data_IF_121144059030
#
_entry.id   IF_121144059030
#
_cell.length_a   1.000
_cell.length_b   1.000
_cell.length_c   1.000
_cell.angle_alpha   90.00
_cell.angle_beta   90.00
_cell.angle_gamma   90.00
#
_symmetry.space_group_name_H-M   'P 1'
#
loop_
_entity.id
_entity.type
_entity.pdbx_description
1 polymer ?
#
# COMPACT_ATOMS: atom_id res chain seq x y z
N UNK A 1 -7.60 -62.27 -46.26
CA UNK A 1 -7.12 -61.02 -46.66
C UNK A 1 -7.48 -60.36 -45.72
N UNK A 2 -7.20 -60.06 -44.30
CA UNK A 2 -6.47 -60.26 -43.47
C UNK A 2 -4.90 -59.65 -43.81
N UNK A 3 -5.66 -57.90 -44.20
CA UNK A 3 -5.00 -57.06 -43.89
C UNK A 3 -5.35 -55.37 -43.77
N UNK A 4 -6.97 -55.87 -43.92
CA UNK A 4 -8.00 -54.59 -43.52
C UNK A 4 -7.94 -53.96 -42.33
N UNK A 5 -8.03 -55.04 -41.10
CA UNK A 5 -8.27 -54.85 -39.39
C UNK A 5 -7.35 -54.41 -38.57
N UNK A 6 -5.51 -54.06 -38.70
CA UNK A 6 -4.87 -53.60 -38.06
C UNK A 6 -4.66 -51.60 -38.36
N UNK A 7 -5.27 -51.42 -39.25
CA UNK A 7 -5.37 -49.83 -39.67
C UNK A 7 -6.66 -49.00 -38.62
N UNK A 8 -7.64 -49.86 -38.51
CA UNK A 8 -8.27 -49.28 -37.54
C UNK A 8 -8.21 -49.40 -36.27
N UNK A 9 -7.00 -50.26 -35.36
CA UNK A 9 -7.24 -50.04 -34.36
C UNK A 9 -5.92 -49.37 -33.80
N UNK A 10 -5.06 -49.00 -34.43
CA UNK A 10 -3.90 -48.19 -34.61
C UNK A 10 -4.02 -46.14 -34.93
N UNK A 11 -5.55 -46.45 -35.21
CA UNK A 11 -5.79 -45.15 -35.30
C UNK A 11 -6.61 -44.82 -34.19
N UNK A 12 -7.45 -44.94 -33.54
CA UNK A 12 -7.99 -44.88 -32.59
C UNK A 12 -7.14 -44.88 -31.09
N UNK A 13 -5.77 -45.27 -31.22
CA UNK A 13 -5.35 -45.30 -30.51
C UNK A 13 -4.27 -44.33 -29.87
N UNK A 14 -4.16 -43.43 -31.20
CA UNK A 14 -3.44 -42.41 -31.60
C UNK A 14 -4.64 -40.79 -31.39
N UNK A 15 -5.89 -41.44 -31.09
CA UNK A 15 -7.20 -40.63 -31.13
C UNK A 15 -7.06 -39.98 -29.72
N UNK A 16 -6.54 -41.13 -28.46
CA UNK A 16 -6.88 -40.91 -26.97
C UNK A 16 -5.58 -40.53 -26.62
N UNK A 17 -4.52 -40.38 -27.48
CA UNK A 17 -3.07 -39.30 -27.23
C UNK A 17 -2.94 -37.56 -26.47
N UNK A 18 -4.24 -37.34 -27.27
CA UNK A 18 -4.34 -35.90 -27.65
C UNK A 18 -5.27 -35.03 -26.87
N UNK A 19 -5.96 -35.45 -26.20
CA UNK A 19 -6.56 -35.53 -24.86
C UNK A 19 -5.61 -35.50 -23.97
N UNK A 20 -4.47 -34.41 -23.98
CA UNK A 20 -3.52 -34.30 -22.75
C UNK A 20 -4.37 -33.13 -22.50
N UNK A 21 -5.37 -33.63 -21.57
CA UNK A 21 -6.20 -31.69 -20.56
C UNK A 21 -4.90 -31.35 -20.26
N UNK A 22 -4.36 -30.06 -20.48
CA UNK A 22 -3.16 -29.08 -20.46
C UNK A 22 -4.61 -28.86 -18.56
N UNK A 23 -4.85 -29.69 -17.92
CA UNK A 23 -4.93 -29.30 -16.80
C UNK A 23 -4.26 -27.62 -16.03
N UNK A 24 -4.20 -26.87 -16.78
CA UNK A 24 -3.89 -25.45 -16.38
C UNK A 24 -4.52 -25.60 -15.18
N UNK A 25 -3.96 -25.68 -13.91
CA UNK A 25 -4.51 -25.53 -12.60
C UNK A 25 -4.17 -24.53 -12.24
N UNK A 26 -5.30 -23.21 -12.62
CA UNK A 26 -5.37 -21.92 -12.58
C UNK A 26 -4.87 -22.05 -10.55
N UNK A 27 -3.34 -21.37 -10.19
CA UNK A 27 -3.23 -21.11 -8.95
C UNK A 27 -3.99 -20.35 -8.35
N UNK A 28 -4.53 -21.01 -7.35
CA UNK A 28 -5.72 -19.55 -6.59
C UNK A 28 -4.88 -18.88 -5.70
N UNK A 29 -5.26 -17.60 -5.80
CA UNK A 29 -4.62 -16.96 -5.22
C UNK A 29 -4.31 -16.85 -3.32
N UNK A 30 -3.65 -16.90 -2.35
CA UNK A 30 -3.41 -16.76 -0.82
C UNK A 30 -3.82 -15.26 -0.61
N UNK A 31 -4.02 -15.23 0.78
CA UNK A 31 -3.77 -13.73 1.24
C UNK A 31 -2.92 -13.28 2.03
N UNK A 32 -1.97 -12.90 1.49
CA UNK A 32 -0.32 -12.06 2.37
C UNK A 32 -0.90 -12.52 3.75
N UNK A 33 0.61 -12.50 4.07
CA UNK A 33 0.58 -12.50 5.51
C UNK A 33 1.36 -11.35 5.93
N UNK A 34 0.94 -10.90 7.18
CA UNK A 34 1.92 -9.31 7.62
C UNK A 34 1.84 -8.92 9.01
N UNK A 35 3.77 -8.60 9.36
CA UNK A 35 3.37 -8.68 10.69
C UNK A 35 4.13 -7.58 11.06
N UNK A 36 3.70 -6.81 12.17
CA UNK A 36 4.47 -5.81 12.84
C UNK A 36 5.22 -6.37 13.79
N UNK A 37 6.76 -6.59 13.42
CA UNK A 37 8.23 -7.14 14.25
C UNK A 37 8.06 -5.94 15.25
N UNK A 38 8.49 -4.85 14.90
CA UNK A 38 9.12 -3.90 15.41
C UNK A 38 7.83 -2.95 15.79
N UNK A 39 7.41 -1.88 16.87
CA UNK A 39 7.37 -2.30 18.18
C UNK A 39 6.85 -3.80 18.77
N UNK A 40 7.39 -4.30 19.67
CA UNK A 40 6.27 -5.87 19.86
C UNK A 40 5.07 -5.58 20.20
N UNK A 41 4.55 -6.53 20.41
CA UNK A 41 2.83 -6.90 21.19
C UNK A 41 3.01 -6.09 22.12
N UNK A 42 2.01 -6.11 23.03
CA UNK A 42 2.10 -5.31 23.89
C UNK A 42 3.03 -4.17 25.04
N UNK A 43 3.94 -3.55 23.65
CA UNK A 43 4.83 -2.90 24.24
C UNK A 43 3.96 -1.26 23.87
N UNK A 44 4.93 0.04 24.95
CA UNK A 44 4.20 1.33 25.08
C UNK A 44 5.18 2.15 23.90
N UNK A 45 4.76 2.78 23.77
CA UNK A 45 5.46 4.44 23.14
C UNK A 45 5.79 5.39 24.24
N UNK A 46 6.81 6.48 23.78
CA UNK A 46 7.01 7.52 24.76
C UNK A 46 6.66 8.85 23.56
N UNK A 47 5.98 9.65 24.28
CA UNK A 47 6.02 11.11 23.11
C UNK A 47 7.38 11.83 23.04
N UNK A 48 7.47 12.77 22.25
CA UNK A 48 8.82 13.15 21.43
C UNK A 48 10.02 12.12 21.39
N UNK A 49 9.63 10.95 21.50
CA UNK A 49 10.92 10.00 21.13
C UNK A 49 10.88 9.34 19.58
N UNK A 50 11.29 8.64 19.34
CA UNK A 50 11.96 8.34 18.01
C UNK A 50 11.39 6.69 17.89
N UNK A 51 10.39 6.56 17.21
CA UNK A 51 9.67 4.92 17.63
C UNK A 51 10.08 4.10 16.11
N UNK A 52 10.92 3.14 16.27
CA UNK A 52 11.91 2.37 15.32
C UNK A 52 10.43 1.36 14.81
N UNK A 53 10.43 1.26 13.63
CA UNK A 53 8.86 0.41 12.85
C UNK A 53 9.75 -0.72 12.36
N UNK A 54 9.04 -1.97 12.14
CA UNK A 54 9.74 -3.33 11.09
C UNK A 54 8.23 -3.98 10.69
N UNK A 55 8.48 -4.41 9.52
CA UNK A 55 7.11 -4.99 8.94
C UNK A 55 7.84 -6.26 8.46
N UNK A 56 7.16 -7.20 8.65
CA UNK A 56 7.21 -8.51 7.70
C UNK A 56 6.46 -8.50 6.98
N UNK A 57 6.16 -9.45 5.51
CA UNK A 57 5.06 -9.37 4.84
C UNK A 57 5.62 -10.81 4.14
N UNK A 58 4.95 -11.53 4.04
CA UNK A 58 5.29 -12.99 3.32
C UNK A 58 3.87 -13.53 2.36
N UNK A 59 4.01 -13.78 1.62
CA UNK A 59 2.99 -13.96 0.42
C UNK A 59 3.54 -15.41 -0.79
N UNK A 60 2.63 -16.22 -0.50
CA UNK A 60 2.70 -17.51 -1.71
C UNK A 60 3.33 -17.02 -3.09
N UNK A 61 2.74 -15.94 -3.68
CA UNK A 61 2.95 -16.00 -5.39
C UNK A 61 3.62 -14.34 -5.45
N UNK A 62 3.83 -13.59 -4.41
CA UNK A 62 5.04 -12.82 -4.14
C UNK A 62 5.97 -12.78 -3.52
N UNK A 63 6.49 -14.18 -2.59
CA UNK A 63 7.47 -14.54 -2.02
C UNK A 63 7.77 -13.54 -0.83
N UNK A 64 8.57 -13.58 0.11
CA UNK A 64 8.90 -13.18 1.06
C UNK A 64 9.99 -11.70 1.39
N UNK A 65 9.71 -10.74 2.40
CA UNK A 65 10.30 -9.27 2.40
C UNK A 65 11.45 -9.73 3.35
N UNK A 66 11.74 -10.80 3.78
CA UNK A 66 13.39 -11.29 4.11
C UNK A 66 14.16 -11.61 3.30
N UNK A 67 14.06 -12.16 1.88
CA UNK A 67 14.74 -11.91 1.00
C UNK A 67 14.95 -10.84 -0.46
N UNK A 68 13.60 -9.77 0.34
CA UNK A 68 13.67 -8.94 -0.72
C UNK A 68 13.23 -9.10 -2.03
N UNK A 69 12.05 -9.75 -1.97
CA UNK A 69 11.13 -10.28 -3.16
C UNK A 69 10.30 -9.88 -2.92
N UNK A 70 9.57 -8.88 -1.92
CA UNK A 70 8.44 -7.85 -1.57
C UNK A 70 9.33 -6.68 -2.00
N UNK A 71 8.20 -5.77 -3.05
CA UNK A 71 8.43 -4.31 -3.04
C UNK A 71 8.96 -3.87 -1.75
N UNK A 72 9.37 -2.61 -1.33
CA UNK A 72 8.99 -2.12 -0.04
C UNK A 72 8.20 -1.19 -0.30
N UNK A 73 8.00 -0.33 -1.10
CA UNK A 73 7.25 0.61 -1.06
C UNK A 73 5.69 0.56 -1.84
N UNK A 74 5.74 -0.74 -1.77
CA UNK A 74 3.92 -0.79 -1.78
C UNK A 74 3.42 -1.69 -0.04
N UNK A 75 4.79 -1.90 0.54
CA UNK A 75 4.05 -1.84 2.17
C UNK A 75 4.07 -0.89 2.81
N UNK A 76 2.77 -0.27 3.17
CA UNK A 76 1.98 0.68 3.68
C UNK A 76 2.01 0.76 4.98
N UNK A 77 2.25 1.68 6.14
CA UNK A 77 2.18 1.85 7.22
C UNK A 77 1.33 3.35 7.45
N UNK A 78 0.21 2.96 7.71
CA UNK A 78 -0.57 3.98 8.53
C UNK A 78 -0.14 3.98 10.41
N UNK A 79 -0.30 5.66 10.91
CA UNK A 79 -0.31 5.49 11.63
C UNK A 79 -1.09 6.60 12.83
N UNK A 80 -2.20 6.42 13.56
CA UNK A 80 -2.91 7.04 13.90
C UNK A 80 -2.62 7.31 15.22
N UNK A 81 -2.56 8.62 15.84
CA UNK A 81 -2.65 8.97 16.91
C UNK A 81 -4.04 9.65 17.63
N UNK A 82 -4.55 8.65 18.63
CA UNK A 82 -5.76 8.76 19.44
C UNK A 82 -5.16 9.55 21.14
N UNK A 83 -6.51 10.51 21.35
CA UNK A 83 -6.13 10.99 22.74
C UNK A 83 -6.03 9.76 23.74
N UNK A 84 -7.04 8.85 23.59
CA UNK A 84 -7.77 8.15 24.93
C UNK A 84 -8.22 6.81 24.64
N UNK A 85 -8.45 6.34 25.19
CA UNK A 85 -8.51 4.36 24.74
C UNK A 85 -10.15 4.34 24.48
N UNK A 86 -10.96 5.43 24.96
CA UNK A 86 -12.56 5.93 24.14
C UNK A 86 -12.16 5.92 23.25
N UNK A 87 -11.38 6.59 22.15
CA UNK A 87 -11.24 7.04 20.87
C UNK A 87 -11.53 5.33 20.07
N UNK A 88 -10.47 4.86 20.46
CA UNK A 88 -9.94 3.11 20.20
C UNK A 88 -11.21 2.21 19.47
N UNK A 89 -12.17 2.11 19.91
CA UNK A 89 -13.29 1.06 19.44
C UNK A 89 -14.00 2.39 18.03
N UNK A 90 -14.22 3.19 18.69
CA UNK A 90 -14.77 4.50 17.07
C UNK A 90 -14.05 4.46 16.42
N UNK A 91 -12.89 4.57 16.51
CA UNK A 91 -11.59 4.15 14.97
C UNK A 91 -11.26 2.99 14.68
N UNK A 92 -11.64 2.13 15.18
CA UNK A 92 -11.36 0.37 14.75
C UNK A 92 -12.59 0.64 13.88
N UNK A 93 -13.94 0.46 13.97
CA UNK A 93 -15.32 0.55 13.67
C UNK A 93 -15.18 1.31 12.20
N UNK A 94 -14.50 2.76 12.00
CA UNK A 94 -14.18 3.38 11.02
C UNK A 94 -12.88 2.95 10.01
N UNK A 95 -12.25 2.60 10.87
CA UNK A 95 -11.38 1.88 9.85
C UNK A 95 -11.71 0.57 8.82
N UNK A 96 -12.49 -0.09 9.68
CA UNK A 96 -12.69 -1.42 9.11
C UNK A 96 -13.92 -1.08 7.58
N UNK A 97 -14.08 -0.47 7.29
CA UNK A 97 -14.96 0.45 6.20
C UNK A 97 -14.15 1.02 5.29
N UNK A 98 -13.06 1.51 5.93
CA UNK A 98 -12.39 2.43 5.24
C UNK A 98 -11.42 1.71 3.94
N UNK A 99 -11.52 2.53 2.57
CA UNK A 99 -11.05 2.22 1.23
C UNK A 99 -9.88 2.42 1.22
N UNK A 100 -8.55 1.55 1.22
CA UNK A 100 -7.49 1.69 1.26
C UNK A 100 -6.97 1.77 -0.37
N UNK A 101 -7.77 1.77 -1.29
CA UNK A 101 -6.96 1.17 -3.00
C UNK A 101 -6.50 2.35 -3.47
N UNK A 102 -7.00 3.43 -3.03
CA UNK A 102 -6.01 4.39 -3.34
C UNK A 102 -4.67 5.09 -2.99
N UNK A 103 -4.33 4.62 -1.54
CA UNK A 103 -3.19 4.68 -0.96
C UNK A 103 -2.48 3.53 -1.59
N UNK A 104 -3.06 2.50 -1.46
CA UNK A 104 -2.29 1.57 -2.30
C UNK A 104 -1.62 1.57 -3.92
N UNK A 105 -2.72 2.12 -4.74
CA UNK A 105 -2.12 2.93 -5.81
C UNK A 105 -0.61 3.74 -5.99
N UNK A 106 -0.57 4.78 -4.95
CA UNK A 106 0.21 5.52 -4.27
C UNK A 106 1.86 4.92 -3.61
N UNK A 107 1.88 3.66 -3.80
CA UNK A 107 2.59 2.66 -3.17
C UNK A 107 3.10 2.45 -4.55
N UNK A 108 2.34 1.55 -5.25
CA UNK A 108 2.84 0.83 -6.80
C UNK A 108 3.04 2.21 -7.70
N UNK A 109 2.66 3.26 -7.47
CA UNK A 109 2.96 4.40 -8.64
C UNK A 109 4.39 5.01 -8.08
N UNK A 110 4.98 4.63 -7.28
CA UNK A 110 6.40 5.09 -6.71
C UNK A 110 6.18 6.48 -6.29
N UNK A 111 5.32 7.25 -5.59
CA UNK A 111 5.15 8.23 -5.03
C UNK A 111 5.72 8.33 -3.84
N UNK A 112 5.81 7.63 -3.45
CA UNK A 112 6.50 7.62 -1.69
C UNK A 112 8.23 7.80 -2.29
N UNK A 113 8.46 7.19 -3.42
CA UNK A 113 10.17 7.39 -3.73
C UNK A 113 10.61 9.06 -3.45
N UNK A 114 9.46 9.82 -3.71
CA UNK A 114 9.59 11.30 -3.90
C UNK A 114 9.25 11.97 -2.95
N UNK A 115 8.04 11.67 -2.49
CA UNK A 115 7.20 12.07 -1.27
C UNK A 115 6.98 11.49 -0.52
N UNK A 116 6.61 12.10 1.01
CA UNK A 116 6.81 11.69 2.42
C UNK A 116 5.12 12.63 2.82
N UNK A 117 4.20 11.70 3.47
CA UNK A 117 3.13 12.30 4.06
C UNK A 117 3.66 13.83 4.47
N UNK A 118 4.30 13.26 5.39
CA UNK A 118 4.96 14.64 6.35
C UNK A 118 6.51 14.67 6.05
N UNK A 119 6.84 15.97 6.02
CA UNK A 119 8.07 16.61 6.08
C UNK A 119 8.66 16.21 4.41
N UNK A 120 9.48 17.04 4.08
CA UNK A 120 9.99 17.06 3.08
C UNK A 120 10.69 15.85 2.78
N UNK A 121 10.81 15.37 0.93
CA UNK A 121 12.04 14.13 0.87
C UNK A 121 12.69 14.49 -0.33
N UNK A 122 12.20 14.51 -1.85
CA UNK A 122 12.66 15.25 -2.61
C UNK A 122 12.07 16.37 -3.43
N UNK A 123 10.72 15.47 -3.33
CA UNK A 123 9.47 16.37 -3.30
C UNK A 123 9.02 17.45 -1.97
N UNK A 124 7.75 18.20 -2.05
CA UNK A 124 7.22 18.88 -1.21
C UNK A 124 6.41 17.63 -0.39
N UNK A 125 6.00 17.39 0.75
CA UNK A 125 5.13 16.64 2.06
C UNK A 125 3.87 16.31 0.99
N UNK A 126 2.79 15.32 0.81
CA UNK A 126 1.36 15.51 0.93
C UNK A 126 0.89 16.87 1.81
N UNK A 127 1.52 16.37 3.00
CA UNK A 127 0.78 17.86 3.85
C UNK A 127 1.15 19.12 3.29
N UNK A 128 1.82 19.52 2.76
CA UNK A 128 2.47 20.53 2.53
C UNK A 128 1.67 20.97 0.85
N UNK A 129 1.35 20.40 0.24
CA UNK A 129 0.85 19.95 -0.88
C UNK A 129 -1.17 20.54 -0.68
N UNK A 130 -1.20 19.52 0.25
CA UNK A 130 -2.85 19.83 0.73
C UNK A 130 -2.82 21.23 1.28
N UNK A 131 -2.04 21.53 2.35
CA UNK A 131 -1.92 23.25 2.80
C UNK A 131 -2.01 24.33 1.88
N UNK A 132 -1.25 24.15 -0.09
CA UNK A 132 -1.27 25.10 -0.87
C UNK A 132 -2.44 25.08 -1.52
N UNK A 133 -2.96 24.25 -2.04
CA UNK A 133 -4.12 23.90 -2.90
C UNK A 133 -5.28 23.66 -1.85
N UNK A 134 -6.43 24.59 -3.08
CA UNK A 134 -7.74 23.97 -2.09
C UNK A 134 -8.46 22.79 -3.29
N UNK A 135 -9.04 21.89 -2.54
CA UNK A 135 -10.29 21.08 -2.65
C UNK A 135 -11.20 20.99 -3.78
N UNK A 136 -10.83 21.31 -5.00
CA UNK A 136 -11.88 21.85 -5.78
C UNK A 136 -11.42 21.34 -7.58
N UNK A 137 -12.68 21.03 -7.92
CA UNK A 137 -11.97 20.67 -9.35
C UNK A 137 -11.25 20.90 -10.12
N UNK A 138 -11.30 22.25 -10.11
CA UNK A 138 -10.06 22.71 -11.07
C UNK A 138 -8.51 22.83 -10.51
N UNK A 139 -8.64 22.76 -9.10
CA UNK A 139 -6.94 22.50 -8.73
C UNK A 139 -6.50 20.92 -8.62
N UNK A 140 -7.92 19.84 -8.80
CA UNK A 140 -7.40 18.65 -9.00
C UNK A 140 -7.32 18.50 -10.08
N UNK A 141 -7.72 18.60 -11.29
CA UNK A 141 -7.64 19.00 -12.84
C UNK A 141 -5.82 19.33 -12.78
N UNK A 142 -5.37 20.42 -12.59
CA UNK A 142 -4.30 21.35 -12.44
C UNK A 142 -3.09 19.90 -11.71
N UNK A 143 -3.40 19.73 -10.59
CA UNK A 143 -2.47 18.86 -10.24
C UNK A 143 -2.60 17.19 -11.42
N UNK A 144 -3.32 16.74 -11.40
CA UNK A 144 -3.43 15.71 -12.34
C UNK A 144 -2.54 16.19 -13.62
N UNK A 145 -3.06 17.15 -14.74
CA UNK A 145 -1.80 17.35 -15.45
C UNK A 145 -0.58 17.37 -14.83
N UNK A 146 -0.01 17.92 -14.13
CA UNK A 146 1.09 18.23 -13.54
C UNK A 146 2.24 16.82 -13.27
N UNK A 147 1.45 15.96 -12.54
CA UNK A 147 1.42 14.46 -12.30
C UNK A 147 1.61 13.81 -13.68
N UNK A 148 0.23 13.90 -14.52
CA UNK A 148 1.04 12.86 -15.54
C UNK A 148 2.15 13.52 -17.14
N UNK A 149 2.50 14.78 -16.93
CA UNK A 149 3.36 15.69 -18.00
C UNK A 149 4.65 16.21 -16.86
N UNK A 150 4.44 15.86 -15.59
CA UNK A 150 5.84 16.44 -15.13
C UNK A 150 6.15 17.75 -14.48
N UNK A 151 6.29 18.02 -13.77
CA UNK A 151 6.35 19.58 -12.74
C UNK A 151 7.90 19.77 -12.26
N UNK A 152 7.92 21.29 -12.57
CA UNK A 152 9.25 22.10 -11.88
C UNK A 152 8.92 23.64 -11.64
N UNK A 153 9.82 23.62 -10.52
CA UNK A 153 9.54 25.27 -10.36
C UNK A 153 8.67 26.00 -9.28
N UNK A 154 7.90 24.80 -8.71
CA UNK A 154 6.83 25.32 -8.26
C UNK A 154 7.19 24.89 -6.66
N UNK A 155 7.91 24.21 -6.44
CA UNK A 155 8.63 24.46 -5.03
C UNK A 155 10.24 24.36 -4.49
N UNK A 156 10.67 24.80 -5.61
CA UNK A 156 11.89 24.98 -5.85
C UNK A 156 12.43 24.34 -6.70
N UNK A 157 13.81 24.29 -7.22
CA UNK A 157 14.58 23.91 -8.41
C UNK A 157 14.05 22.09 -8.62
N UNK A 158 13.50 21.36 -8.16
CA UNK A 158 13.24 19.77 -8.07
C UNK A 158 12.69 19.91 -9.14
N UNK A 159 12.78 18.87 -10.21
CA UNK A 159 11.67 18.76 -11.35
C UNK A 159 10.80 16.92 -10.87
N UNK A 160 10.33 16.99 -11.12
CA UNK A 160 9.04 15.64 -11.17
C UNK A 160 8.93 15.18 -12.40
N UNK A 161 9.59 14.14 -12.72
CA UNK A 161 9.20 13.45 -13.91
C UNK A 161 7.61 13.06 -13.91
N UNK A 162 7.52 13.00 -15.50
CA UNK A 162 6.01 12.60 -15.82
C UNK A 162 6.19 11.00 -15.66
N UNK A 163 4.41 11.02 -14.88
CA UNK A 163 4.07 9.68 -14.94
C UNK A 163 3.30 9.53 -16.31
N UNK A 164 3.31 9.08 -17.41
CA UNK A 164 3.23 8.89 -18.71
C UNK A 164 2.07 7.66 -18.34
N UNK A 165 1.86 7.05 -17.40
CA UNK A 165 1.50 5.15 -17.45
C UNK A 165 0.27 5.31 -16.73
N UNK A 166 0.13 6.44 -15.75
CA UNK A 166 -0.74 6.60 -14.64
C UNK A 166 -2.36 7.13 -16.04
N UNK A 167 -3.44 6.90 -15.88
CA UNK A 167 -4.41 7.05 -16.20
C UNK A 167 -5.25 8.81 -15.99
N UNK A 168 -5.42 9.38 -17.13
CA UNK A 168 -5.97 10.45 -16.04
C UNK A 168 -7.19 10.16 -14.76
N UNK A 169 -7.97 9.10 -15.04
CA UNK A 169 -8.91 8.91 -13.95
C UNK A 169 -7.99 9.08 -12.49
N UNK A 170 -7.47 7.85 -12.70
CA UNK A 170 -6.92 7.49 -11.66
C UNK A 170 -5.81 8.31 -10.88
N UNK A 171 -5.15 9.19 -11.37
CA UNK A 171 -4.28 10.47 -11.10
C UNK A 171 -5.45 11.97 -10.31
N UNK A 172 -6.22 11.68 -11.27
CA UNK A 172 -7.25 13.06 -9.88
C UNK A 172 -8.33 11.99 -8.73
N UNK A 173 -8.03 10.87 -8.72
CA UNK A 173 -7.94 9.81 -7.62
C UNK A 173 -6.74 10.17 -6.60
N UNK A 174 -5.83 9.89 -6.99
CA UNK A 174 -4.63 10.21 -6.19
C UNK A 174 -4.91 12.06 -5.72
N UNK A 175 -4.92 12.81 -6.58
CA UNK A 175 -4.75 14.30 -5.80
C UNK A 175 -5.61 14.24 -4.94
N UNK A 176 -6.97 13.87 -5.42
CA UNK A 176 -8.03 14.16 -4.36
C UNK A 176 -7.45 13.14 -2.93
N UNK A 177 -7.38 12.22 -3.02
CA UNK A 177 -6.63 11.73 -1.66
C UNK A 177 -5.89 12.39 -0.75
N UNK A 178 -4.61 13.09 -1.72
CA UNK A 178 -3.27 13.82 -1.25
C UNK A 178 -3.98 14.96 -0.53
N UNK A 179 -5.11 15.63 -1.19
CA UNK A 179 -6.06 17.25 -0.23
C UNK A 179 -6.96 16.61 0.26
N UNK A 180 -7.75 15.82 1.03
CA UNK A 180 -8.13 14.75 1.72
C UNK A 180 -7.58 14.46 3.09
N UNK A 181 -6.56 13.80 3.03
CA UNK A 181 -6.12 12.79 3.89
C UNK A 181 -4.62 13.20 4.70
N UNK A 182 -4.42 14.74 4.38
CA UNK A 182 -2.46 15.04 4.28
C UNK A 182 -2.82 16.29 5.42
N UNK A 183 -4.06 16.31 5.94
CA UNK A 183 -4.06 17.63 6.81
C UNK A 183 -4.74 17.09 8.27
N UNK A 184 -4.65 15.84 8.92
CA UNK A 184 -4.99 15.42 9.61
C UNK A 184 -3.23 15.15 10.27
N UNK A 185 -3.35 15.99 11.62
CA UNK A 185 -1.62 15.95 12.04
C UNK A 185 -1.91 14.76 12.89
N UNK A 186 -3.52 14.33 13.31
CA UNK A 186 -2.95 12.98 13.95
C UNK A 186 -2.63 11.62 12.91
N UNK A 187 -2.26 11.64 12.07
CA UNK A 187 -2.47 10.66 11.34
C UNK A 187 -0.65 10.64 10.21
N UNK A 188 -0.67 10.21 9.96
CA UNK A 188 0.70 9.91 9.28
C UNK A 188 0.50 8.76 8.10
N UNK A 189 1.36 8.81 7.24
CA UNK A 189 1.52 7.63 6.34
C UNK A 189 3.12 7.51 5.77
N UNK A 190 3.39 6.36 6.09
CA UNK A 190 4.63 5.72 5.86
C UNK A 190 4.72 4.27 4.64
N UNK A 191 5.96 4.23 3.58
CA UNK A 191 6.03 3.31 3.30
C UNK A 191 7.43 2.82 3.33
N UNK A 192 7.32 1.50 3.58
CA UNK A 192 8.93 0.70 3.62
C UNK A 192 8.35 -0.50 4.94
N UNK A 193 9.52 -1.11 4.86
CA UNK A 193 8.98 -2.43 5.68
C UNK A 193 9.92 -2.27 6.86
N UNK A 194 11.11 -0.90 6.69
CA UNK A 194 11.55 -0.42 8.25
C UNK A 194 11.82 1.02 8.37
N UNK A 195 11.48 1.63 9.22
CA UNK A 195 11.97 2.94 9.33
C UNK A 195 11.85 3.30 10.60
N UNK A 196 11.60 4.55 11.20
CA UNK A 196 11.38 5.21 12.29
C UNK A 196 10.20 6.22 11.99
N UNK A 197 9.46 6.79 13.67
CA UNK A 197 8.35 7.85 13.66
C UNK A 197 8.84 8.54 14.83
N UNK A 198 8.65 9.79 14.44
CA UNK A 198 9.04 10.95 15.57
C UNK A 198 7.62 10.97 16.13
N UNK A 199 7.55 10.62 17.25
CA UNK A 199 6.31 10.99 17.89
C UNK A 199 6.14 12.38 18.41
N UNK A 200 4.67 12.67 18.85
CA UNK A 200 4.29 14.04 18.58
C UNK A 200 5.34 14.59 20.24
N UNK A 201 5.00 16.07 20.36
CA UNK A 201 6.10 16.81 21.04
C UNK A 201 5.14 17.70 22.01
N UNK A 202 4.19 17.78 21.55
CA UNK A 202 2.85 18.77 22.14
C UNK A 202 1.41 18.13 22.12
N UNK A 203 1.22 16.69 23.27
CA UNK A 203 0.51 16.34 23.48
C UNK A 203 -0.27 16.80 24.50
N UNK A 204 -1.91 17.80 24.91
CA UNK A 204 -2.83 17.89 25.93
C UNK A 204 -2.52 17.10 27.06
N UNK A 205 -3.07 16.03 26.86
CA UNK A 205 -2.86 14.58 27.69
C UNK A 205 -1.72 13.68 27.43
N UNK A 206 -0.95 13.56 27.49
CA UNK A 206 0.14 12.66 27.39
C UNK A 206 0.13 11.06 27.79
N UNK A 207 -0.40 11.29 29.06
CA UNK A 207 -0.53 9.67 29.84
C UNK A 207 -1.31 8.85 29.13
N UNK A 208 -2.58 9.08 28.59
CA UNK A 208 -3.60 8.58 27.89
C UNK A 208 -3.58 8.05 26.45
N UNK A 209 -2.54 8.66 25.72
CA UNK A 209 -2.05 8.55 24.22
C UNK A 209 -2.33 7.19 23.77
N UNK A 210 -3.04 7.28 22.45
CA UNK A 210 -2.56 5.63 22.01
C UNK A 210 -2.41 5.93 20.85
N UNK A 211 -1.59 4.95 20.25
CA UNK A 211 -0.62 4.74 18.93
C UNK A 211 -1.69 3.50 18.26
N UNK A 212 -2.00 4.08 17.32
CA UNK A 212 -2.56 2.88 16.45
C UNK A 212 -1.68 2.64 14.99
N UNK A 213 -1.21 1.60 14.62
CA UNK A 213 0.02 1.17 13.46
C UNK A 213 -1.22 -0.02 12.94
N UNK A 214 -0.80 0.79 11.34
CA UNK A 214 -1.70 -0.62 10.56
C UNK A 214 -0.75 -0.44 9.41
N UNK A 215 -0.14 -1.71 9.23
CA UNK A 215 0.47 -2.06 7.50
C UNK A 215 -0.33 -2.55 7.21
N UNK A 216 0.03 -2.63 5.92
CA UNK A 216 -1.04 -2.76 4.70
C UNK A 216 -0.54 -3.38 3.68
N UNK A 217 -0.71 -4.37 2.87
CA UNK A 217 -0.29 -4.76 1.47
C UNK A 217 -1.20 -5.16 0.76
N UNK A 218 -0.73 -5.42 -0.66
CA UNK A 218 -2.07 -5.75 -1.50
C UNK A 218 -1.11 -6.99 -2.52
N UNK A 219 -1.20 -8.07 -2.76
CA UNK A 219 -0.65 -8.99 -3.23
C UNK A 219 -0.78 -8.51 -5.30
N UNK A 220 0.14 -9.34 -5.88
CA UNK A 220 -0.12 -9.22 -7.77
C UNK A 220 -1.22 -9.81 -8.15
N UNK A 221 -1.63 -10.97 -7.09
CA UNK A 221 -2.44 -11.65 -7.54
C UNK A 221 -1.73 -13.29 -8.05
N UNK A 222 -2.82 -14.10 -8.74
CA UNK A 222 -2.26 -15.53 -9.07
C UNK A 222 -1.08 -15.40 -10.39
N UNK A 223 -1.35 -14.29 -11.46
CA UNK A 223 -1.35 -14.10 -12.81
C UNK A 223 -0.33 -12.92 -12.99
N UNK A 224 0.37 -12.58 -11.66
CA UNK A 224 1.06 -10.95 -11.69
C UNK A 224 0.32 -9.87 -12.42
N UNK A 225 -1.14 -9.89 -12.82
CA UNK A 225 -1.74 -8.91 -13.24
C UNK A 225 -3.35 -8.28 -12.74
N UNK A 226 -3.16 -8.59 -11.37
CA UNK A 226 -3.57 -7.98 -9.85
C UNK A 226 -5.19 -8.44 -10.33
N UNK A 227 -5.79 -8.65 -11.23
CA UNK A 227 -7.32 -9.47 -11.16
C UNK A 227 -7.63 -9.98 -10.39
N UNK A 228 -7.27 -10.92 -9.51
CA UNK A 228 -6.98 -11.84 -8.06
C UNK A 228 -6.69 -11.14 -7.16
N UNK A 229 -5.69 -10.11 -7.23
CA UNK A 229 -5.08 -9.29 -6.07
C UNK A 229 -6.01 -9.49 -4.84
N UNK A 230 -5.33 -10.09 -3.37
CA UNK A 230 -6.16 -9.88 -1.88
C UNK A 230 -5.37 -8.46 -1.45
N UNK A 231 -6.01 -7.69 -0.73
CA UNK A 231 -5.65 -7.22 -0.01
C UNK A 231 -5.44 -7.65 2.05
N UNK A 232 -4.37 -7.56 2.42
CA UNK A 232 -3.95 -7.62 4.10
C UNK A 232 -3.85 -6.59 4.67
N UNK A 233 -3.79 -6.67 6.49
CA UNK A 233 -3.44 -5.45 7.01
C UNK A 233 -2.96 -6.34 8.26
N UNK A 234 -2.38 -5.81 9.19
CA UNK A 234 -2.14 -6.25 10.35
C UNK A 234 -2.04 -4.79 11.41
N UNK A 235 -2.60 -4.57 12.67
CA UNK A 235 -2.55 -3.75 13.08
C UNK A 235 -2.07 -3.84 15.25
N UNK A 236 -1.15 -3.25 15.28
CA UNK A 236 -0.28 -2.97 16.70
C UNK A 236 -1.39 -1.89 17.62
N UNK A 237 -1.70 -2.03 18.57
CA UNK A 237 -1.77 -0.73 19.31
C UNK A 237 -0.96 -0.77 20.66
N UNK A 238 -0.47 0.47 20.20
CA UNK A 238 0.53 0.81 21.72
C UNK A 238 -0.40 1.64 22.57
N UNK A 239 -0.13 1.60 23.86
CA UNK A 239 -0.26 2.46 25.01
C UNK A 239 1.01 3.64 25.17
N UNK A 240 0.67 4.93 25.54
CA UNK A 240 1.85 5.25 26.46
C UNK A 240 2.20 4.74 26.92
N UNK A 241 3.91 4.91 27.64
CA UNK A 241 3.93 4.68 28.99
C UNK A 241 3.93 5.53 29.76
#
# INVERSE_FOLDING_TARGET
MRQIIIVGILLIACFYFLFSFSNRQVQENRPPEIRITAPLPNSTFNWNSILPYEIQVSDFEDGNSEYDEINPNEVLLIVQYLRDSSELKPYLKRKSNTNYETLIQMGCSTCFNCHRAKGKLIGPSFTDISAKYERDPKTIELLAKKIMTGSSSVWGDEKMPPHPDLMAGQVRELVRWILENNSDSNRDYLAGLRGSIKTRENVEDKEKGILVMTAIYKDHGSDNQGQSSIQAQNTLILKNH
#
